data_IF_606394660175
#
_entry.id   IF_606394660175
#
_cell.length_a   1.000
_cell.length_b   1.000
_cell.length_c   1.000
_cell.angle_alpha   90.00
_cell.angle_beta   90.00
_cell.angle_gamma   90.00
#
_symmetry.space_group_name_H-M   'P 1'
#
loop_
_entity.id
_entity.type
_entity.pdbx_description
1 polymer ?
#
# COMPACT_ATOMS: atom_id res chain seq x y z
N UNK A 1 1.39 15.73 24.90
CA UNK A 1 2.80 16.68 24.38
C UNK A 1 3.93 15.93 24.01
N UNK A 2 4.37 15.13 24.65
CA UNK A 2 5.75 14.23 23.96
C UNK A 2 5.40 13.66 22.97
N UNK A 3 4.38 13.00 22.93
CA UNK A 3 3.75 12.36 21.55
C UNK A 3 3.69 12.66 19.87
N UNK A 4 3.80 14.36 20.01
CA UNK A 4 3.82 14.84 18.77
C UNK A 4 4.79 14.98 18.38
N UNK A 5 6.17 15.29 19.60
CA UNK A 5 7.65 15.31 18.87
C UNK A 5 8.04 13.67 18.39
N UNK A 6 7.65 12.76 19.98
CA UNK A 6 7.67 11.52 18.85
C UNK A 6 7.66 11.02 17.89
N UNK A 7 6.17 11.65 17.80
CA UNK A 7 5.90 11.32 15.95
C UNK A 7 6.54 12.02 14.92
N UNK A 8 6.86 13.33 14.85
CA UNK A 8 7.70 13.63 14.06
C UNK A 8 9.00 13.27 13.63
N UNK A 9 9.75 13.13 14.88
CA UNK A 9 11.27 12.37 15.14
C UNK A 9 10.85 11.04 13.56
N UNK A 10 10.14 10.15 14.21
CA UNK A 10 9.88 9.24 13.89
C UNK A 10 9.70 9.34 12.48
N UNK A 11 8.53 9.92 11.84
CA UNK A 11 8.21 10.41 10.41
C UNK A 11 9.24 10.43 10.06
N UNK A 12 10.15 11.45 10.22
CA UNK A 12 11.26 12.51 9.60
C UNK A 12 12.36 11.28 9.22
N UNK A 13 12.35 10.68 10.53
CA UNK A 13 13.54 9.24 10.53
C UNK A 13 12.93 8.35 9.36
N UNK A 14 11.39 7.85 9.06
CA UNK A 14 11.52 6.85 8.12
C UNK A 14 11.44 7.59 6.59
N UNK A 15 11.30 9.02 6.51
CA UNK A 15 11.42 10.23 4.90
C UNK A 15 13.11 9.96 4.99
N UNK A 16 13.69 9.98 5.45
CA UNK A 16 15.35 10.17 5.39
C UNK A 16 15.51 8.61 4.83
N UNK A 17 14.94 7.31 5.49
CA UNK A 17 14.81 6.21 4.74
C UNK A 17 14.44 5.87 3.59
N UNK A 18 13.88 7.06 2.50
CA UNK A 18 13.25 6.73 1.59
C UNK A 18 11.54 6.68 1.99
N UNK A 19 11.31 6.16 2.41
CA UNK A 19 9.82 5.71 2.98
C UNK A 19 8.70 6.52 3.13
N UNK A 20 7.57 6.78 2.76
CA UNK A 20 6.35 7.55 2.58
C UNK A 20 5.17 6.84 3.49
N UNK A 21 4.81 7.94 4.02
CA UNK A 21 3.62 7.17 5.03
C UNK A 21 2.34 7.35 4.05
N UNK A 22 1.26 6.23 3.49
CA UNK A 22 0.05 6.59 2.81
C UNK A 22 -0.87 6.41 3.62
N UNK A 23 -1.98 7.33 3.52
CA UNK A 23 -3.08 6.42 4.09
C UNK A 23 -4.58 6.73 3.98
N UNK A 24 -5.28 5.82 3.29
CA UNK A 24 -6.37 5.52 2.71
C UNK A 24 -7.06 4.97 3.17
N UNK A 25 -8.36 4.83 2.61
CA UNK A 25 -9.74 4.00 3.32
C UNK A 25 -9.80 2.80 2.56
N UNK A 26 -10.13 1.84 3.11
CA UNK A 26 -10.22 0.85 1.92
C UNK A 26 -11.63 -0.43 2.70
N UNK A 27 -12.59 -0.75 1.73
CA UNK A 27 -12.91 -2.07 1.62
C UNK A 27 -12.18 -2.97 3.18
N UNK A 28 -12.65 -3.73 4.09
CA UNK A 28 -12.15 -4.80 4.85
C UNK A 28 -11.02 -5.52 4.72
N UNK A 29 -11.49 -6.40 3.82
CA UNK A 29 -10.79 -7.36 3.17
C UNK A 29 -9.81 -7.16 2.02
N UNK A 30 -9.99 -5.45 1.53
CA UNK A 30 -8.67 -4.85 0.87
C UNK A 30 -7.60 -4.57 1.91
N UNK A 31 -8.35 -4.28 3.33
CA UNK A 31 -7.31 -3.44 4.02
C UNK A 31 -6.27 -5.02 4.85
N UNK A 32 -7.00 -5.42 4.76
CA UNK A 32 -6.21 -6.92 4.88
C UNK A 32 -4.72 -7.32 4.11
N UNK A 33 -5.40 -7.59 3.13
CA UNK A 33 -4.07 -7.45 2.14
C UNK A 33 -3.01 -6.69 1.65
N UNK A 34 -3.92 -5.20 1.79
CA UNK A 34 -2.85 -4.30 1.94
C UNK A 34 -1.84 -4.26 3.03
N UNK A 35 -2.15 -4.32 4.02
CA UNK A 35 -1.33 -4.31 5.02
C UNK A 35 0.11 -5.90 5.14
N UNK A 36 -0.67 -6.66 4.56
CA UNK A 36 0.35 -8.03 4.32
C UNK A 36 1.01 -7.19 3.21
N UNK A 37 1.00 -6.86 1.94
CA UNK A 37 1.72 -5.91 1.21
C UNK A 37 2.38 -5.29 1.52
N UNK A 38 2.57 -4.26 1.99
CA UNK A 38 3.20 -3.23 3.00
C UNK A 38 4.24 -3.70 3.86
N UNK A 39 4.26 -5.19 4.52
CA UNK A 39 4.84 -5.78 5.23
C UNK A 39 6.24 -5.98 4.47
N UNK A 40 5.87 -6.91 3.56
CA UNK A 40 6.47 -7.81 2.54
C UNK A 40 7.35 -6.64 1.70
N UNK A 41 6.60 -5.82 1.25
CA UNK A 41 7.55 -4.61 0.40
C UNK A 41 8.68 -3.94 1.48
N UNK A 42 7.95 -3.78 2.87
CA UNK A 42 8.64 -3.55 3.66
C UNK A 42 10.18 -4.55 3.88
N UNK A 43 9.91 -5.57 4.12
CA UNK A 43 11.18 -6.55 3.55
C UNK A 43 11.95 -6.78 2.68
N UNK A 44 11.50 -5.87 1.24
CA UNK A 44 12.03 -6.19 -0.25
C UNK A 44 11.47 -5.13 -0.70
N UNK A 45 12.63 -4.08 -0.40
CA UNK A 45 11.86 -2.93 -1.07
C UNK A 45 11.80 -2.76 -2.36
N UNK A 46 12.71 -3.49 -3.08
CA UNK A 46 12.61 -3.79 -4.70
C UNK A 46 11.12 -4.02 -5.32
N UNK A 47 10.18 -4.40 -4.06
CA UNK A 47 9.31 -4.86 -4.54
C UNK A 47 8.27 -3.94 -4.76
N UNK A 48 7.05 -4.11 -5.62
CA UNK A 48 6.23 -2.85 -5.72
C UNK A 48 4.69 -3.59 -6.45
N UNK A 49 3.30 -2.81 -6.47
CA UNK A 49 2.17 -3.15 -6.62
C UNK A 49 2.17 -3.40 -8.25
N UNK A 50 2.08 -4.23 -9.02
CA UNK A 50 1.95 -4.11 -10.31
C UNK A 50 0.23 -4.08 -10.85
N UNK A 51 -0.04 -5.29 -10.40
CA UNK A 51 -1.30 -5.64 -10.58
C UNK A 51 -2.33 -6.01 -9.30
N UNK A 52 -3.79 -5.73 -9.02
CA UNK A 52 -4.86 -6.01 -8.40
C UNK A 52 -5.41 -7.07 -8.97
N UNK A 53 -5.79 -8.16 -7.90
CA UNK A 53 -6.77 -8.90 -8.13
C UNK A 53 -7.83 -9.02 -7.86
N UNK A 54 -9.10 -9.57 -9.08
CA UNK A 54 -10.03 -10.07 -8.70
C UNK A 54 -10.73 -10.71 -8.61
N UNK A 55 -11.12 -11.19 -6.72
CA UNK A 55 -11.21 -12.89 -6.49
C UNK A 55 -12.96 -13.08 -7.09
N UNK A 56 -13.75 -12.36 -7.77
CA UNK A 56 -15.29 -12.25 -8.25
C UNK A 56 -14.75 -13.02 -9.77
N UNK A 57 -14.31 -12.78 -10.42
CA UNK A 57 -13.69 -13.08 -12.29
C UNK A 57 -12.15 -13.79 -11.64
N UNK A 58 -11.46 -13.67 -11.23
CA UNK A 58 -10.12 -14.32 -10.99
C UNK A 58 -9.26 -13.31 -12.06
N UNK A 59 -9.63 -12.10 -12.60
CA UNK A 59 -8.57 -11.80 -13.21
C UNK A 59 -7.93 -10.33 -12.50
N UNK A 60 -6.45 -10.35 -13.41
CA UNK A 60 -6.05 -9.61 -12.64
C UNK A 60 -6.03 -8.01 -13.56
N UNK A 61 -5.61 -6.51 -12.65
CA UNK A 61 -6.07 -5.15 -13.41
C UNK A 61 -4.51 -4.71 -13.07
N UNK A 62 -4.23 -4.21 -14.13
CA UNK A 62 -3.02 -3.37 -14.07
C UNK A 62 -3.03 -1.80 -13.12
N UNK A 63 -2.59 -1.59 -12.43
CA UNK A 63 -2.37 -0.66 -11.54
C UNK A 63 -2.25 0.58 -12.31
N UNK A 64 -1.16 0.51 -13.29
CA UNK A 64 -0.49 1.59 -13.86
C UNK A 64 -1.93 1.98 -15.28
N UNK A 65 -2.06 0.59 -16.07
CA UNK A 65 -3.32 0.97 -16.78
C UNK A 65 -4.54 -0.14 -16.84
N UNK A 66 -5.36 0.09 -16.24
CA UNK A 66 -6.29 -0.14 -15.90
C UNK A 66 -7.29 -0.04 -17.11
N UNK A 67 -7.65 -1.44 -17.74
CA UNK A 67 -8.60 -1.31 -18.69
C UNK A 67 -10.53 -1.16 -18.02
N UNK A 68 -11.44 -0.85 -19.06
CA UNK A 68 -12.57 -0.19 -18.21
C UNK A 68 -13.07 -1.85 -17.98
N UNK A 69 -12.79 -2.95 -19.19
CA UNK A 69 -13.32 -4.48 -19.05
C UNK A 69 -12.98 -4.72 -17.57
N UNK A 70 -12.02 -4.41 -17.44
CA UNK A 70 -11.25 -5.18 -16.53
C UNK A 70 -12.29 -4.67 -14.79
N UNK A 71 -12.72 -3.24 -15.04
CA UNK A 71 -13.16 -2.72 -13.60
C UNK A 71 -14.78 -3.00 -13.78
N UNK A 72 -15.22 -3.35 -14.41
CA UNK A 72 -16.91 -4.09 -14.29
C UNK A 72 -17.23 -5.39 -14.27
#
# INVERSE_FOLDING_TARGET
>A
MQSHERQAKHKAAKRAAGLVQVNVWLPEAAAADMRRAAEIIRQYPRLTIGRLFDPTTGRLVSLRNPKVADLS
#
